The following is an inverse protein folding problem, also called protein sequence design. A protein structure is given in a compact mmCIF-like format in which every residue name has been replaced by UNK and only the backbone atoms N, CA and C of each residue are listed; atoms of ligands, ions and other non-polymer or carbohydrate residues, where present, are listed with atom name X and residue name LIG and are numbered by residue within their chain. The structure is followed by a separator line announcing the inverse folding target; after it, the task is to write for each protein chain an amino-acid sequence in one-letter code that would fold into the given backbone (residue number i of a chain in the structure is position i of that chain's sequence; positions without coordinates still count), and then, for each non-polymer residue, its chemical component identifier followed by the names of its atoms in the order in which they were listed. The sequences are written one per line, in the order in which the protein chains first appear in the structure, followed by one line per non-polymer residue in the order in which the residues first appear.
data_IF_678773077933
#
_entry.id   IF_678773077933
#
_cell.length_a   1.000
_cell.length_b   1.000
_cell.length_c   1.000
_cell.angle_alpha   90.00
_cell.angle_beta   90.00
_cell.angle_gamma   90.00
#
_symmetry.space_group_name_H-M   'P 1'
#
loop_
_entity.id
_entity.type
_entity.pdbx_description
1 polymer ?
#
# COMPACT_ATOMS: atom_id res chain seq x y z
N UNK A 1 18.36 -3.87 9.95
CA UNK A 1 18.07 -3.09 9.40
C UNK A 1 16.80 -2.92 9.51
N UNK A 2 16.19 -2.00 10.56
CA UNK A 2 14.71 -2.11 10.84
C UNK A 2 14.30 -0.41 10.63
N UNK A 3 14.95 -0.02 9.54
CA UNK A 3 14.40 1.40 9.73
C UNK A 3 13.34 1.43 10.37
N UNK A 4 12.79 3.00 11.35
CA UNK A 4 11.81 3.29 11.77
C UNK A 4 10.79 3.75 10.82
N UNK A 5 10.07 3.21 10.61
CA UNK A 5 8.99 3.89 9.46
C UNK A 5 7.93 5.20 9.76
N UNK A 6 8.97 6.11 10.39
CA UNK A 6 8.25 7.39 11.29
C UNK A 6 8.34 8.21 10.11
N UNK A 7 7.32 8.92 9.12
CA UNK A 7 7.04 9.45 8.45
C UNK A 7 7.03 9.21 6.38
N UNK A 8 6.73 8.15 6.45
CA UNK A 8 6.42 8.17 5.21
C UNK A 8 5.01 7.95 4.64
N UNK A 9 4.43 9.34 4.22
CA UNK A 9 3.30 9.91 3.45
C UNK A 9 2.36 8.83 2.57
N UNK A 10 3.58 8.33 1.93
CA UNK A 10 3.13 6.67 0.47
C UNK A 10 3.81 5.92 0.22
N UNK A 11 3.70 4.68 0.44
CA UNK A 11 4.06 3.50 -0.21
C UNK A 11 3.63 2.81 -1.43
N UNK A 12 5.03 2.27 -2.02
CA UNK A 12 5.01 1.88 -3.09
C UNK A 12 4.35 0.22 -2.99
N UNK A 13 3.86 -0.44 -3.77
CA UNK A 13 3.31 -1.89 -3.78
C UNK A 13 4.23 -2.80 -3.35
N UNK A 14 5.59 -2.68 -3.45
CA UNK A 14 6.69 -3.52 -2.82
C UNK A 14 6.87 -3.43 -1.51
N UNK A 15 6.45 -1.76 -1.40
CA UNK A 15 6.91 -1.61 0.50
C UNK A 15 5.59 -2.45 1.17
N UNK A 16 4.64 -2.39 0.69
CA UNK A 16 3.29 -3.03 1.11
C UNK A 16 3.60 -4.53 1.70
N UNK A 17 3.70 -4.91 0.09
CA UNK A 17 4.19 -6.66 0.59
C UNK A 17 4.92 -7.02 1.76
N UNK A 18 6.08 -6.48 2.48
CA UNK A 18 6.13 -7.26 3.79
C UNK A 18 5.70 -6.30 5.05
N UNK A 19 5.08 -5.14 4.45
CA UNK A 19 4.12 -4.49 5.34
C UNK A 19 3.00 -4.94 5.88
N UNK A 20 2.38 -5.88 4.85
CA UNK A 20 0.68 -6.32 4.91
C UNK A 20 1.35 -7.90 4.81
N UNK A 21 2.44 -8.30 5.02
CA UNK A 21 2.34 -9.97 4.69
C UNK A 21 1.99 -10.18 3.78
N UNK A 22 1.73 -9.86 2.47
CA UNK A 22 1.19 -10.18 1.26
C UNK A 22 1.56 -10.19 -0.15
N UNK A 23 1.32 -11.00 -1.03
CA UNK A 23 2.14 -11.86 -2.10
C UNK A 23 1.76 -10.32 -3.13
N UNK A 24 2.96 -9.83 -3.87
CA UNK A 24 2.91 -9.28 -4.71
C UNK A 24 1.83 -9.29 -5.74
N UNK A 25 0.98 -10.27 -5.83
CA UNK A 25 0.30 -10.97 -6.75
C UNK A 25 -1.39 -10.22 -5.84
N UNK A 26 -1.75 -10.48 -4.65
CA UNK A 26 -3.12 -9.71 -3.72
C UNK A 26 -2.71 -8.62 -3.86
N UNK A 27 -1.25 -8.19 -3.34
CA UNK A 27 -1.27 -6.05 -3.72
C UNK A 27 -1.36 -5.84 -5.35
N UNK A 28 -1.54 -6.60 -6.06
CA UNK A 28 -1.71 -5.96 -7.25
C UNK A 28 -3.23 -6.34 -7.63
N UNK A 29 -3.84 -7.32 -7.49
CA UNK A 29 -4.99 -7.31 -7.25
C UNK A 29 -5.77 -6.06 -6.66
N UNK A 30 -5.42 -5.88 -5.14
CA UNK A 30 -6.40 -5.11 -4.12
C UNK A 30 -5.90 -3.68 -4.92
N UNK A 31 -5.36 -3.21 -5.32
CA UNK A 31 -5.06 -2.28 -6.36
C UNK A 31 -5.69 -1.91 -7.38
N UNK A 32 -6.16 -3.01 -8.28
CA UNK A 32 -6.75 -3.22 -9.59
C UNK A 32 -8.23 -3.11 -8.96
N UNK A 33 -8.52 -3.62 -8.47
CA UNK A 33 -10.24 -4.29 -7.44
C UNK A 33 -10.34 -3.06 -7.00
N UNK A 34 -9.67 -1.65 -6.73
CA UNK A 34 -10.05 -0.91 -5.59
C UNK A 34 -10.14 -0.97 -4.23
N UNK A 35 -10.15 -2.22 -4.06
CA UNK A 35 -10.18 -2.47 -2.64
C UNK A 35 -9.39 -2.16 -1.56
N UNK A 36 -8.16 -1.46 -2.37
CA UNK A 36 -7.00 -0.42 -1.75
C UNK A 36 -7.01 0.95 -2.05
N UNK A 37 -6.88 2.06 -1.57
CA UNK A 37 -7.52 3.20 -2.13
C UNK A 37 -5.89 3.63 -2.64
N UNK A 38 -5.77 4.08 -3.98
CA UNK A 38 -4.40 4.66 -4.43
C UNK A 38 -4.39 5.80 -5.56
N UNK A 39 -3.14 6.21 -5.29
CA UNK A 39 -2.93 7.32 -6.51
C UNK A 39 -1.74 6.54 -7.65
N UNK A 40 -2.75 7.29 -8.66
CA UNK A 40 -1.63 5.86 -10.05
C UNK A 40 -1.21 7.45 -10.57
N UNK A 41 0.14 7.64 -10.39
CA UNK A 41 1.23 8.70 -11.31
C UNK A 41 2.08 7.96 -12.07
N UNK A 42 1.43 8.22 -13.30
CA UNK A 42 2.15 7.21 -14.80
C UNK A 42 2.12 6.16 -14.38
N UNK A 43 3.41 5.20 -14.54
CA UNK A 43 3.30 3.77 -14.53
C UNK A 43 3.56 3.68 -12.83
N UNK A 44 3.23 4.53 -12.06
CA UNK A 44 3.30 4.26 -10.52
C UNK A 44 2.19 3.73 -9.69
N UNK A 45 2.06 3.25 -9.15
CA UNK A 45 1.24 3.63 -7.73
C UNK A 45 1.49 4.05 -6.22
N UNK A 46 1.25 5.00 -5.64
CA UNK A 46 1.14 5.77 -4.50
C UNK A 46 0.05 5.57 -3.42
N UNK A 47 0.23 4.72 -2.62
CA UNK A 47 -0.48 4.05 -1.90
C UNK A 47 -0.87 4.75 -0.10
N UNK A 48 -1.43 6.16 -0.21
CA UNK A 48 -0.94 6.37 0.86
C UNK A 48 -1.20 5.37 2.11
N UNK A 49 -0.59 6.52 3.09
CA UNK A 49 -0.55 5.54 4.84
C UNK A 49 -2.10 5.34 5.46
N UNK A 50 -2.85 6.89 4.79
CA UNK A 50 -3.88 6.79 5.61
C UNK A 50 -5.20 5.54 5.04
N UNK A 51 -4.87 5.50 3.56
CA UNK A 51 -5.43 4.10 2.79
C UNK A 51 -5.11 3.03 3.13
N UNK A 52 -3.92 2.86 3.66
CA UNK A 52 -3.46 1.30 4.57
C UNK A 52 -4.15 0.99 5.86
N UNK A 53 -4.27 2.44 6.16
CA UNK A 53 -5.04 2.48 7.80
C UNK A 53 -6.66 1.95 7.64
N UNK A 54 -7.42 2.62 6.61
CA UNK A 54 -8.64 2.67 6.53
C UNK A 54 -8.27 1.47 5.94
N UNK A 55 -8.05 0.64 5.40
CA UNK A 55 -8.05 -0.71 4.79
C UNK A 55 -8.16 -2.01 5.90
N UNK A 56 -6.76 -1.53 6.86
CA UNK A 56 -7.31 -2.37 8.30
C UNK A 56 -7.85 -1.82 9.41
N UNK A 57 -9.13 -1.16 9.20
CA UNK A 57 -9.72 -0.25 10.03
C UNK A 57 -11.15 -1.59 9.36
N UNK A 58 -11.16 -1.60 7.83
CA UNK A 58 -12.39 -2.73 7.73
C UNK A 58 -13.32 -1.48 7.15
N UNK A 59 -13.17 -0.10 6.98
CA UNK A 59 -13.85 0.45 6.48
C UNK A 59 -13.97 0.58 4.57
#
# INVERSE_FOLDING_TARGET
MTESTQDKLVYSPKELEPLLQLSKNTINALLRCGRLRSVRVGRRYLIPREAVQHFLQGE
#
